data_IF_057237191598
#
_entry.id   IF_057237191598
#
_cell.length_a   1.000
_cell.length_b   1.000
_cell.length_c   1.000
_cell.angle_alpha   90.00
_cell.angle_beta   90.00
_cell.angle_gamma   90.00
#
_symmetry.space_group_name_H-M   'P 1'
#
loop_
_entity.id
_entity.type
_entity.pdbx_description
1 polymer ?
#
# COMPACT_ATOMS: atom_id res chain seq x y z
N UNK A 1 13.95 31.78 45.36
CA UNK A 1 14.82 31.84 44.15
C UNK A 1 15.07 30.29 43.66
N UNK A 2 13.98 29.74 44.02
CA UNK A 2 14.08 27.72 43.81
C UNK A 2 12.57 27.61 42.66
N UNK A 3 11.41 27.77 42.22
CA UNK A 3 10.73 27.59 42.22
C UNK A 3 10.56 27.91 40.42
N UNK A 4 11.28 28.99 40.11
CA UNK A 4 11.01 29.19 38.57
C UNK A 4 11.95 28.44 37.27
N UNK A 5 13.16 27.46 38.02
CA UNK A 5 13.80 26.73 37.01
C UNK A 5 13.25 25.28 36.49
N UNK A 6 12.25 24.73 37.84
CA UNK A 6 11.69 23.39 37.26
C UNK A 6 10.14 23.29 36.12
N UNK A 7 9.49 24.23 36.32
CA UNK A 7 8.35 24.84 35.08
C UNK A 7 8.85 24.45 34.14
N UNK A 8 10.30 25.24 33.71
CA UNK A 8 10.47 25.69 32.43
C UNK A 8 11.08 24.16 31.75
N UNK A 9 11.73 23.82 32.51
CA UNK A 9 12.44 22.57 32.14
C UNK A 9 10.70 21.26 31.93
N UNK A 10 10.10 21.60 32.96
CA UNK A 10 8.96 20.06 32.87
C UNK A 10 8.11 20.65 30.89
N UNK A 11 7.77 21.91 31.02
CA UNK A 11 7.16 22.42 29.97
C UNK A 11 7.75 21.72 28.55
N UNK A 12 9.01 22.45 28.61
CA UNK A 12 10.14 21.83 27.38
C UNK A 12 10.25 20.09 27.15
N UNK A 13 10.01 19.68 27.72
CA UNK A 13 9.92 18.06 28.35
C UNK A 13 8.79 17.42 27.67
N UNK A 14 7.63 18.42 27.92
CA UNK A 14 6.26 17.76 26.95
C UNK A 14 6.06 18.20 25.95
N UNK A 15 6.53 19.60 25.67
CA UNK A 15 6.61 20.00 24.53
C UNK A 15 7.43 18.82 23.51
N UNK A 16 8.55 18.34 24.06
CA UNK A 16 9.10 17.84 22.98
C UNK A 16 8.66 16.35 22.87
N UNK A 17 8.17 15.60 24.31
CA UNK A 17 7.29 14.28 23.59
C UNK A 17 6.02 14.42 23.22
N UNK A 18 5.19 15.63 23.09
CA UNK A 18 4.56 15.92 22.06
C UNK A 18 4.93 16.05 20.72
N UNK A 19 6.00 16.56 20.10
CA UNK A 19 6.46 16.83 19.23
C UNK A 19 7.47 15.48 18.47
N UNK A 20 7.50 14.46 19.55
CA UNK A 20 8.22 13.19 19.52
C UNK A 20 7.00 12.51 18.75
N UNK A 21 6.17 12.68 19.16
CA UNK A 21 4.82 11.90 19.03
C UNK A 21 3.86 12.51 17.93
N UNK A 22 4.16 13.83 17.54
CA UNK A 22 3.42 14.16 16.30
C UNK A 22 4.49 13.51 14.70
N UNK A 23 5.42 14.06 15.24
CA UNK A 23 6.53 13.47 14.10
C UNK A 23 6.41 11.55 13.69
N UNK A 24 6.24 10.84 15.04
CA UNK A 24 5.98 9.64 15.09
C UNK A 24 5.03 9.32 13.79
N UNK A 25 3.62 10.15 14.08
CA UNK A 25 2.52 10.13 13.76
C UNK A 25 2.67 10.34 12.21
N UNK A 26 3.35 11.79 11.71
CA UNK A 26 3.48 11.61 10.36
C UNK A 26 4.37 10.75 9.29
N UNK A 27 5.20 9.96 9.78
CA UNK A 27 6.12 8.97 9.22
C UNK A 27 5.55 7.70 9.62
N UNK A 28 3.96 7.65 10.21
CA UNK A 28 3.49 6.63 10.10
C UNK A 28 1.97 6.40 9.30
N UNK A 29 1.78 7.66 9.27
CA UNK A 29 0.85 8.02 8.15
C UNK A 29 1.26 7.66 6.36
N UNK A 30 2.13 8.39 6.63
CA UNK A 30 3.03 8.12 5.29
C UNK A 30 3.11 6.55 4.84
N UNK A 31 4.07 5.94 5.86
CA UNK A 31 4.08 4.67 5.56
C UNK A 31 2.95 3.55 5.24
N UNK A 32 1.78 3.71 6.04
CA UNK A 32 0.30 3.50 5.77
C UNK A 32 0.06 4.06 3.95
N UNK A 33 -0.16 5.11 3.87
CA UNK A 33 -0.31 5.65 2.46
C UNK A 33 0.71 4.77 1.32
N UNK A 34 2.00 4.52 1.94
CA UNK A 34 3.02 3.34 0.92
C UNK A 34 2.68 1.82 0.82
N UNK A 35 2.01 1.37 2.00
CA UNK A 35 1.43 -0.07 2.34
C UNK A 35 0.36 -0.58 1.58
N UNK A 36 -1.24 0.92 1.82
CA UNK A 36 -2.26 0.36 0.94
C UNK A 36 -1.59 0.67 -0.60
N UNK A 37 -1.19 1.65 -1.01
CA UNK A 37 -0.59 1.51 -2.30
C UNK A 37 -0.05 0.60 -3.21
N UNK A 38 0.84 0.22 -2.36
CA UNK A 38 1.63 -1.74 -2.63
C UNK A 38 2.44 -1.35 -3.24
N UNK A 39 2.40 -0.65 -4.22
CA UNK A 39 3.30 -0.40 -5.65
C UNK A 39 4.30 1.02 -5.65
N UNK A 40 5.14 1.10 -6.13
CA UNK A 40 5.63 2.70 -5.80
C UNK A 40 6.44 2.59 -7.43
N UNK A 41 5.94 3.59 -8.88
CA UNK A 41 6.96 3.77 -9.34
C UNK A 41 7.67 4.57 -9.62
N UNK A 42 8.62 4.08 -9.83
CA UNK A 42 10.62 4.91 -9.76
C UNK A 42 10.66 5.43 -10.57
N UNK A 43 10.57 6.82 -11.22
CA UNK A 43 10.77 7.33 -12.19
C UNK A 43 11.93 8.41 -12.02
N UNK A 44 12.81 8.38 -13.20
CA UNK A 44 13.72 9.41 -13.68
C UNK A 44 12.89 10.20 -15.01
N UNK A 45 13.16 11.58 -14.74
CA UNK A 45 12.63 12.31 -15.68
C UNK A 45 13.57 13.82 -16.17
N UNK A 46 13.90 13.32 -17.24
CA UNK A 46 14.66 14.23 -17.99
C UNK A 46 14.30 15.77 -18.74
N UNK A 47 12.82 15.93 -18.49
CA UNK A 47 12.39 16.90 -18.67
C UNK A 47 11.30 16.91 -18.08
N UNK A 48 10.93 18.21 -17.24
CA UNK A 48 9.87 18.77 -16.25
C UNK A 48 8.17 19.01 -16.93
N UNK A 49 8.00 19.06 -18.20
CA UNK A 49 7.08 18.98 -18.86
C UNK A 49 6.63 17.89 -19.12
N UNK A 50 7.11 16.60 -18.83
CA UNK A 50 6.59 15.44 -18.73
C UNK A 50 6.34 14.77 -17.58
N UNK A 51 6.55 15.48 -16.38
CA UNK A 51 6.09 15.15 -15.27
C UNK A 51 4.33 14.61 -14.73
N UNK A 52 3.29 16.02 -14.93
CA UNK A 52 2.37 16.27 -14.89
C UNK A 52 1.70 15.18 -16.03
N UNK A 53 2.00 14.88 -17.24
CA UNK A 53 1.16 14.09 -17.74
C UNK A 53 1.52 12.81 -17.33
N UNK A 54 2.75 12.18 -17.27
CA UNK A 54 3.21 10.80 -16.53
C UNK A 54 2.55 10.63 -15.02
N UNK A 55 2.56 11.80 -14.72
CA UNK A 55 2.18 11.16 -13.27
C UNK A 55 0.52 11.42 -13.24
N UNK A 56 -0.20 12.15 -14.10
CA UNK A 56 -1.44 11.71 -14.71
C UNK A 56 -1.88 10.05 -14.87
N UNK A 57 -1.12 9.68 -15.69
CA UNK A 57 -0.86 8.54 -16.58
C UNK A 57 -0.85 7.22 -15.34
N UNK A 58 -0.14 7.86 -14.30
CA UNK A 58 -0.23 6.91 -13.53
C UNK A 58 -1.50 6.62 -12.63
N UNK A 59 -1.96 7.84 -11.96
CA UNK A 59 -3.19 8.03 -11.47
C UNK A 59 -4.69 7.25 -12.22
N UNK A 60 -4.18 7.76 -13.50
CA UNK A 60 -5.51 7.04 -14.33
C UNK A 60 -5.11 5.49 -14.26
N UNK A 61 -4.28 5.13 -14.20
CA UNK A 61 -4.01 3.65 -14.38
C UNK A 61 -4.32 3.64 -12.84
N UNK A 62 -4.82 3.77 -11.51
CA UNK A 62 -5.04 3.32 -10.55
C UNK A 62 -3.88 3.64 -9.22
N UNK A 63 -3.08 4.19 -9.69
CA UNK A 63 -1.75 4.37 -8.60
C UNK A 63 -1.32 5.82 -8.67
N UNK A 64 -1.83 6.76 -7.33
CA UNK A 64 -1.56 8.08 -7.68
C UNK A 64 -0.42 8.08 -6.24
N UNK A 65 0.29 7.56 -7.01
CA UNK A 65 2.27 7.51 -6.36
C UNK A 65 2.66 7.75 -7.12
N UNK A 66 4.27 8.26 -7.03
CA UNK A 66 5.62 8.47 -7.55
C UNK A 66 6.77 8.53 -7.12
N UNK A 67 8.22 8.11 -6.74
CA UNK A 67 9.06 8.37 -6.34
C UNK A 67 9.86 9.04 -7.90
N UNK A 68 9.88 10.19 -7.73
CA UNK A 68 10.58 10.90 -8.82
C UNK A 68 11.99 11.44 -8.36
N UNK A 69 13.35 10.54 -8.97
CA UNK A 69 14.45 10.57 -8.78
C UNK A 69 15.43 11.89 -9.19
N UNK A 70 15.92 12.35 -8.00
CA UNK A 70 17.31 13.39 -8.03
C UNK A 70 18.10 13.11 -8.89
N UNK A 71 18.34 11.96 -9.85
CA UNK A 71 19.03 11.28 -11.18
C UNK A 71 19.23 12.42 -11.96
N UNK A 72 18.46 13.49 -12.16
CA UNK A 72 18.36 14.39 -13.18
C UNK A 72 18.30 15.94 -12.74
N UNK A 73 18.56 17.44 -13.79
CA UNK A 73 18.54 18.45 -13.28
C UNK A 73 16.97 18.70 -13.09
N UNK A 74 15.98 17.86 -14.10
CA UNK A 74 14.07 17.69 -14.20
C UNK A 74 14.17 17.59 -12.50
N UNK A 75 14.52 16.97 -11.38
CA UNK A 75 13.80 16.04 -10.65
C UNK A 75 12.92 16.91 -9.98
N UNK A 76 13.28 18.20 -9.32
CA UNK A 76 12.91 19.27 -8.11
C UNK A 76 12.19 20.00 -9.03
N UNK A 77 11.84 20.63 -10.32
CA UNK A 77 11.12 20.93 -10.82
C UNK A 77 9.70 20.44 -11.35
N UNK A 78 9.93 19.12 -11.36
CA UNK A 78 9.10 18.02 -11.95
C UNK A 78 8.04 17.61 -10.61
N UNK A 79 8.75 17.87 -9.07
CA UNK A 79 8.33 17.16 -7.81
C UNK A 79 7.33 18.65 -7.91
N UNK A 80 7.61 19.95 -8.10
CA UNK A 80 6.93 20.90 -7.97
C UNK A 80 5.90 21.24 -8.70
N UNK A 81 5.79 21.05 -10.09
CA UNK A 81 4.91 21.13 -11.01
C UNK A 81 3.68 20.04 -10.91
N UNK A 82 3.95 18.63 -10.21
CA UNK A 82 3.10 17.77 -9.84
C UNK A 82 2.51 17.73 -8.85
N UNK A 83 3.30 18.65 -7.50
CA UNK A 83 2.63 18.82 -6.44
C UNK A 83 1.42 19.82 -6.69
N UNK A 84 1.72 21.24 -7.47
CA UNK A 84 0.87 21.92 -7.89
C UNK A 84 -0.20 21.95 -8.79
N UNK A 85 -0.32 20.63 -9.54
CA UNK A 85 -0.88 20.39 -10.31
C UNK A 85 -2.02 18.97 -9.99
N UNK A 86 -1.43 18.10 -9.21
CA UNK A 86 -2.07 16.73 -8.93
C UNK A 86 -1.50 16.41 -6.93
N UNK A 87 -2.60 17.42 -6.53
CA UNK A 87 -2.53 17.28 -5.11
C UNK A 87 -2.66 16.06 -4.42
N UNK A 88 -3.55 15.24 -5.22
CA UNK A 88 -4.00 13.77 -4.25
C UNK A 88 -2.65 12.54 -4.95
N UNK A 89 -1.53 13.25 -5.79
CA UNK A 89 -0.41 12.47 -6.02
C UNK A 89 0.42 12.20 -4.44
N UNK A 90 0.46 10.84 -3.89
CA UNK A 90 1.84 11.06 -3.27
C UNK A 90 2.99 10.92 -3.48
N UNK A 91 3.59 11.82 -3.85
CA UNK A 91 4.79 11.83 -4.33
C UNK A 91 6.09 12.24 -2.86
N UNK A 92 7.27 10.90 -3.43
CA UNK A 92 8.55 10.58 -2.71
C UNK A 92 9.54 11.50 -3.63
N UNK A 93 10.54 11.96 -3.21
CA UNK A 93 11.76 12.39 -3.91
C UNK A 93 12.96 11.17 -3.60
N UNK A 94 13.40 10.58 -5.17
CA UNK A 94 14.00 9.20 -4.73
C UNK A 94 15.45 9.65 -5.02
N UNK A 95 16.68 8.87 -4.70
CA UNK A 95 17.79 9.03 -5.13
C UNK A 95 18.58 10.29 -4.39
N UNK A 96 18.00 10.75 -3.08
CA UNK A 96 18.40 11.77 -2.48
C UNK A 96 20.31 11.17 -1.90
N UNK A 97 20.50 12.14 -2.29
CA UNK A 97 21.99 11.90 -1.83
C UNK A 97 22.77 12.98 -0.84
N UNK A 98 21.83 14.23 -0.71
CA UNK A 98 22.44 15.49 0.57
C UNK A 98 21.65 16.06 1.10
N UNK A 99 21.92 16.82 1.87
CA UNK A 99 20.89 17.33 2.93
C UNK A 99 20.17 18.78 2.04
N UNK A 100 21.08 19.20 1.46
CA UNK A 100 20.63 20.14 0.47
C UNK A 100 19.39 19.61 -0.32
N UNK A 101 19.68 18.29 -1.32
CA UNK A 101 18.53 17.79 -1.89
C UNK A 101 17.72 17.77 -0.82
N UNK A 102 17.36 17.16 0.34
CA UNK A 102 16.45 16.97 1.20
C UNK A 102 15.47 18.42 1.40
N UNK A 103 16.00 18.91 1.52
CA UNK A 103 15.34 20.40 1.63
C UNK A 103 14.67 20.42 0.44
N UNK A 104 15.56 20.79 -0.46
CA UNK A 104 14.71 21.30 -2.12
C UNK A 104 13.77 20.68 -2.47
N UNK A 105 13.88 18.96 -1.94
CA UNK A 105 12.71 18.00 -2.51
C UNK A 105 11.46 18.66 -1.70
N UNK A 106 11.67 18.82 -0.10
CA UNK A 106 10.22 18.91 0.29
C UNK A 106 10.01 20.37 0.47
N UNK A 107 10.73 21.46 0.18
CA UNK A 107 10.50 22.83 -0.35
C UNK A 107 9.37 22.42 -1.97
N UNK A 108 9.69 21.81 -2.82
CA UNK A 108 9.15 21.61 -3.76
C UNK A 108 8.16 21.17 -3.77
N UNK A 109 7.47 20.46 -2.65
CA UNK A 109 6.26 19.58 -2.22
C UNK A 109 6.49 18.07 -2.14
N UNK A 110 7.86 17.13 -2.17
CA UNK A 110 7.33 15.93 -1.63
C UNK A 110 7.23 15.52 -0.54
N UNK A 111 6.25 14.72 -0.41
CA UNK A 111 5.78 13.87 1.32
C UNK A 111 6.76 13.01 1.54
N UNK A 112 8.11 12.90 0.93
CA UNK A 112 9.01 11.43 2.12
C UNK A 112 10.39 11.75 1.05
N UNK A 113 11.17 11.41 1.49
CA UNK A 113 12.23 11.30 1.09
C UNK A 113 12.69 9.40 1.15
N UNK A 114 13.69 8.99 -0.34
CA UNK A 114 13.71 7.70 -0.50
C UNK A 114 15.19 8.20 -0.93
N UNK A 115 16.19 6.94 -0.29
CA UNK A 115 17.84 6.92 -0.43
C UNK A 115 18.18 5.89 -1.18
N UNK A 116 19.27 5.73 -1.94
CA UNK A 116 19.09 4.59 -2.52
C UNK A 116 20.57 3.68 -1.51
N UNK A 117 21.02 4.13 -0.22
CA UNK A 117 21.78 3.61 0.71
C UNK A 117 21.20 4.42 1.99
N UNK A 118 21.94 3.93 2.90
CA UNK A 118 21.76 4.84 3.96
C UNK A 118 22.98 5.65 4.33
N UNK A 119 22.69 6.91 4.90
CA UNK A 119 23.62 8.02 5.01
C UNK A 119 23.08 8.43 6.56
N UNK A 120 23.99 7.64 6.87
CA UNK A 120 23.49 8.47 8.67
C UNK A 120 22.85 10.27 8.97
N UNK A 121 24.00 10.80 8.31
CA UNK A 121 23.90 12.38 8.14
C UNK A 121 22.21 12.91 7.79
N UNK A 122 21.59 12.21 7.10
CA UNK A 122 20.99 12.50 6.55
C UNK A 122 19.75 11.74 6.92
N UNK A 123 19.76 10.40 7.67
CA UNK A 123 18.67 9.99 8.47
C UNK A 123 18.10 11.15 9.45
N UNK A 124 19.23 11.15 9.98
CA UNK A 124 19.26 11.81 11.32
C UNK A 124 18.61 13.53 11.04
N UNK A 125 18.95 13.63 10.07
CA UNK A 125 18.95 14.89 9.91
C UNK A 125 17.28 14.87 9.51
N UNK A 126 16.89 14.35 8.95
CA UNK A 126 15.14 13.90 8.14
C UNK A 126 14.68 13.97 9.89
N UNK A 127 14.79 12.50 10.66
CA UNK A 127 14.19 12.07 11.76
C UNK A 127 14.11 13.54 12.37
N UNK A 128 15.33 14.28 12.77
CA UNK A 128 14.94 15.63 13.69
C UNK A 128 14.32 16.65 12.88
N UNK A 129 14.31 16.93 11.79
CA UNK A 129 13.03 17.47 11.31
C UNK A 129 11.59 17.12 11.09
N UNK A 130 11.60 15.69 11.28
CA UNK A 130 9.92 15.34 11.00
C UNK A 130 9.86 14.96 9.90
N UNK A 131 10.65 14.65 8.93
CA UNK A 131 10.39 14.59 7.34
C UNK A 131 10.72 12.77 7.25
N UNK A 132 9.49 12.41 6.81
CA UNK A 132 9.48 10.97 6.47
C UNK A 132 10.54 10.46 5.57
N UNK A 133 11.70 9.43 5.91
CA UNK A 133 12.69 8.82 5.01
C UNK A 133 12.54 7.00 5.20
N UNK A 134 12.41 6.86 4.15
CA UNK A 134 12.62 5.51 3.49
C UNK A 134 14.29 5.40 3.30
N UNK A 135 15.33 5.23 3.87
CA UNK A 135 16.34 5.16 3.61
C UNK A 135 17.03 3.39 2.81
N UNK A 136 18.05 3.41 1.74
CA UNK A 136 18.00 2.23 1.42
C UNK A 136 19.34 1.36 2.04
N UNK A 137 18.69 -0.07 2.27
CA UNK A 137 19.49 -1.07 3.14
C UNK A 137 20.00 -2.24 2.23
N UNK A 138 21.04 -3.11 2.24
CA UNK A 138 21.07 -3.92 1.94
C UNK A 138 22.04 -5.12 3.00
N UNK A 139 22.60 -4.17 4.01
CA UNK A 139 23.06 -5.14 4.97
C UNK A 139 22.71 -5.07 6.65
N UNK A 140 23.03 -5.85 7.68
CA UNK A 140 22.22 -5.81 8.79
C UNK A 140 22.93 -4.56 9.21
N UNK A 141 23.86 -4.39 9.12
CA UNK A 141 24.32 -2.94 9.83
C UNK A 141 23.72 -1.77 9.47
N UNK A 142 23.41 -1.71 7.75
CA UNK A 142 22.59 -0.70 7.31
C UNK A 142 21.18 -0.46 8.30
N UNK A 143 20.76 -1.80 8.22
CA UNK A 143 19.20 -1.75 9.03
C UNK A 143 19.17 -2.05 10.85
N UNK A 144 21.01 -1.84 11.10
CA UNK A 144 20.82 -1.54 12.41
C UNK A 144 20.91 0.42 12.62
N UNK A 145 21.59 1.08 12.03
CA UNK A 145 21.76 2.23 11.73
C UNK A 145 20.05 3.04 11.63
N UNK A 146 19.27 2.21 11.12
CA UNK A 146 18.44 2.53 10.53
C UNK A 146 17.49 2.62 12.05
N UNK A 147 17.19 1.45 12.61
CA UNK A 147 16.73 1.15 13.54
C UNK A 147 17.36 2.14 15.19
N UNK A 148 18.50 2.61 15.52
CA UNK A 148 18.93 3.07 15.94
C UNK A 148 18.70 4.67 15.74
N UNK A 149 17.87 5.23 14.49
CA UNK A 149 17.26 6.42 14.39
C UNK A 149 15.95 6.02 14.45
N UNK A 150 15.43 5.22 14.95
CA UNK A 150 13.79 4.74 15.77
C UNK A 150 13.06 4.61 14.39
N UNK A 151 13.57 4.17 13.07
CA UNK A 151 12.98 4.12 11.98
C UNK A 151 12.36 2.51 12.13
N UNK A 152 11.18 2.62 11.15
CA UNK A 152 10.69 0.65 11.54
C UNK A 152 10.28 0.21 9.87
N UNK A 153 10.60 1.22 8.84
CA UNK A 153 10.40 0.70 7.43
C UNK A 153 12.21 1.01 7.11
N UNK A 154 12.29 0.31 6.16
CA UNK A 154 13.33 0.26 4.58
C UNK A 154 13.33 0.42 3.58
N UNK A 155 14.20 0.74 2.77
CA UNK A 155 14.41 0.96 1.53
C UNK A 155 15.62 -0.73 1.25
N UNK A 156 14.82 -1.62 0.53
CA UNK A 156 15.80 -2.86 0.31
C UNK A 156 16.35 -2.96 -1.14
N UNK A 157 17.45 -1.94 -1.10
CA UNK A 157 18.06 -1.95 -2.79
C UNK A 157 19.52 -2.00 -2.68
N UNK A 158 19.85 -3.06 -3.41
CA UNK A 158 18.93 -3.20 -5.30
C UNK A 158 18.48 -4.94 -4.82
N UNK A 159 17.13 -4.38 -4.26
CA UNK A 159 16.61 -5.68 -4.07
C UNK A 159 17.12 -7.72 -4.78
N UNK A 160 16.58 -7.83 -5.91
CA UNK A 160 17.33 -8.98 -6.39
C UNK A 160 18.32 -9.14 -6.72
N UNK A 161 19.49 -8.08 -6.71
CA UNK A 161 21.22 -8.10 -6.85
C UNK A 161 21.27 -8.54 -5.17
N UNK A 162 20.67 -8.38 -4.50
CA UNK A 162 21.06 -8.14 -3.19
C UNK A 162 20.40 -9.62 -2.48
N UNK A 163 20.04 -10.36 -3.35
CA UNK A 163 19.53 -11.72 -2.76
C UNK A 163 18.22 -12.01 -2.60
N UNK A 164 17.18 -10.77 -2.70
CA UNK A 164 15.41 -10.68 -3.15
C UNK A 164 14.90 -11.19 -1.85
N UNK A 165 13.92 -11.72 -2.11
CA UNK A 165 12.96 -12.32 -0.73
C UNK A 165 13.83 -12.84 0.31
N UNK A 166 14.46 -13.80 -0.56
CA UNK A 166 15.41 -14.56 0.38
C UNK A 166 15.72 -13.93 2.00
N UNK A 167 16.70 -13.43 1.14
CA UNK A 167 17.43 -12.42 2.12
C UNK A 167 16.61 -11.75 3.12
N UNK A 168 15.44 -10.93 2.47
CA UNK A 168 14.69 -10.25 3.46
C UNK A 168 14.20 -11.13 4.47
N UNK A 169 13.69 -12.29 4.25
CA UNK A 169 12.85 -13.70 4.88
C UNK A 169 14.08 -13.77 5.85
N UNK A 170 15.37 -13.68 5.76
CA UNK A 170 16.28 -13.83 6.55
C UNK A 170 16.73 -12.88 7.76
N UNK A 171 16.45 -11.48 7.16
CA UNK A 171 16.73 -10.62 7.95
C UNK A 171 15.04 -9.97 9.14
N UNK A 172 14.31 -10.10 8.75
CA UNK A 172 12.95 -9.63 9.07
C UNK A 172 12.91 -10.89 10.39
N UNK A 173 13.34 -11.74 10.55
CA UNK A 173 13.32 -11.96 12.04
C UNK A 173 13.88 -11.78 12.90
N UNK A 174 15.44 -11.01 12.74
CA UNK A 174 16.14 -10.78 13.58
C UNK A 174 15.68 -9.32 14.28
N UNK A 175 14.88 -8.88 13.04
CA UNK A 175 14.86 -7.18 13.41
C UNK A 175 13.07 -7.24 13.75
N UNK A 176 12.39 -7.73 14.73
CA UNK A 176 10.94 -7.32 15.01
C UNK A 176 10.27 -6.21 14.83
N UNK A 177 9.22 -5.89 13.76
CA UNK A 177 8.77 -4.82 13.91
C UNK A 177 9.23 -4.01 12.61
N UNK A 178 10.19 -4.03 11.97
CA UNK A 178 10.69 -3.81 10.35
C UNK A 178 10.41 -4.16 9.25
N UNK A 179 9.57 -3.23 8.49
CA UNK A 179 9.40 -3.45 7.47
C UNK A 179 9.80 -3.13 5.84
N UNK A 180 10.06 -3.37 5.02
CA UNK A 180 10.93 -3.28 3.74
C UNK A 180 10.25 -3.03 2.76
N UNK A 181 10.50 -2.08 1.57
CA UNK A 181 10.29 -1.33 0.34
C UNK A 181 11.60 -2.07 -0.53
N UNK A 182 11.36 -3.39 -1.06
CA UNK A 182 12.10 -3.92 -2.32
C UNK A 182 11.89 -2.79 -3.11
N UNK A 183 13.17 -2.64 -3.55
CA UNK A 183 13.39 -2.06 -4.97
C UNK A 183 14.66 -2.49 -5.87
N UNK A 184 14.31 -2.31 -7.33
CA UNK A 184 15.51 -2.93 -8.41
C UNK A 184 14.81 -4.53 -7.94
N UNK A 185 15.04 -4.88 -9.64
CA UNK A 185 14.49 -5.55 -10.47
C UNK A 185 13.09 -6.79 -9.68
N UNK A 186 12.24 -5.70 -8.89
CA UNK A 186 10.89 -5.81 -8.70
C UNK A 186 10.12 -5.69 -10.14
N UNK A 187 9.20 -6.79 -10.72
CA UNK A 187 8.12 -6.98 -11.94
C UNK A 187 7.30 -7.32 -11.57
N UNK A 188 6.49 -7.37 -12.64
CA UNK A 188 4.89 -8.10 -12.85
C UNK A 188 5.02 -9.57 -12.67
N UNK A 189 6.26 -10.05 -12.63
CA UNK A 189 5.99 -11.95 -12.32
C UNK A 189 7.01 -12.01 -10.61
N UNK A 190 7.28 -11.29 -10.26
CA UNK A 190 7.65 -11.62 -8.75
C UNK A 190 7.04 -10.38 -7.44
N UNK A 191 6.40 -9.65 -8.26
CA UNK A 191 5.78 -8.67 -6.75
C UNK A 191 5.24 -9.32 -6.18
N UNK A 192 3.96 -10.26 -6.84
CA UNK A 192 3.02 -11.06 -5.70
C UNK A 192 3.92 -11.75 -4.50
N UNK A 193 4.94 -12.36 -4.82
CA UNK A 193 6.11 -13.35 -3.78
C UNK A 193 6.23 -12.35 -2.81
N UNK A 194 6.72 -11.35 -3.58
CA UNK A 194 7.13 -10.17 -2.48
C UNK A 194 5.97 -9.50 -1.73
N UNK A 195 4.40 -9.01 -2.09
CA UNK A 195 3.28 -8.76 -1.60
C UNK A 195 2.90 -9.38 -0.67
N UNK A 196 2.79 -10.60 -0.66
CA UNK A 196 2.55 -11.62 -0.09
C UNK A 196 2.99 -11.54 1.54
N UNK A 197 4.32 -11.60 1.39
CA UNK A 197 5.01 -11.16 3.24
C UNK A 197 4.80 -10.59 3.98
N UNK A 198 4.28 -10.49 4.51
CA UNK A 198 3.85 -9.46 5.69
C UNK A 198 4.99 -8.64 6.06
N UNK A 199 6.47 -8.70 5.96
CA UNK A 199 7.18 -7.77 5.99
C UNK A 199 7.21 -6.73 4.84
N UNK A 200 6.57 -7.17 3.90
CA UNK A 200 6.83 -6.12 2.70
C UNK A 200 5.54 -4.93 2.59
N UNK A 201 6.10 -3.79 3.05
CA UNK A 201 5.42 -2.55 2.95
C UNK A 201 4.69 -2.33 1.55
N UNK A 202 5.30 -1.78 0.16
CA UNK A 202 5.12 -1.61 -0.84
C UNK A 202 6.40 -2.19 -1.71
N UNK A 203 6.38 -2.62 -2.78
CA UNK A 203 7.38 -2.73 -3.85
C UNK A 203 7.90 -1.47 -4.54
N UNK A 204 9.24 -0.74 -4.64
CA UNK A 204 9.28 0.03 -5.50
C UNK A 204 9.75 -0.97 -7.09
N UNK A 205 9.49 -0.06 -8.32
CA UNK A 205 10.15 -0.32 -9.50
C UNK A 205 9.88 0.33 -11.08
N UNK A 206 10.10 0.05 -11.77
CA UNK A 206 10.44 1.07 -13.17
C UNK A 206 9.32 0.66 -14.13
N UNK A 207 8.90 -1.17 -14.10
CA UNK A 207 8.21 -1.55 -14.87
C UNK A 207 6.66 -0.74 -15.37
N UNK A 208 5.98 -0.41 -14.87
CA UNK A 208 5.30 0.41 -15.21
C UNK A 208 4.87 1.68 -15.66
N UNK A 209 6.31 2.24 -15.75
CA UNK A 209 6.64 3.60 -16.46
C UNK A 209 8.04 3.31 -17.30
N UNK A 210 8.23 2.46 -18.08
CA UNK A 210 9.75 2.18 -18.81
C UNK A 210 10.44 3.42 -19.96
N UNK A 211 10.96 3.37 -19.58
CA UNK A 211 12.05 4.73 -20.25
C UNK A 211 11.89 5.28 -21.62
N UNK A 212 11.78 4.00 -22.37
CA UNK A 212 11.35 4.22 -23.86
C UNK A 212 9.53 4.57 -23.57
N UNK A 213 8.72 4.40 -23.13
CA UNK A 213 7.60 5.14 -22.65
C UNK A 213 7.17 6.56 -22.72
N UNK A 214 8.01 6.60 -21.51
CA UNK A 214 8.37 8.32 -21.49
C UNK A 214 9.00 8.79 -21.88
N UNK A 215 10.36 8.26 -22.54
CA UNK A 215 10.92 9.33 -24.01
C UNK A 215 9.56 9.57 -25.22
N UNK A 216 9.45 8.55 -25.54
CA UNK A 216 8.11 8.24 -26.71
C UNK A 216 6.47 9.15 -26.08
N UNK A 217 6.31 9.57 -24.70
CA UNK A 217 5.49 9.89 -24.36
C UNK A 217 4.06 9.38 -24.29
N UNK A 218 4.56 8.27 -24.23
CA UNK A 218 3.00 7.11 -24.36
C UNK A 218 2.41 7.05 -23.43
N UNK A 219 1.98 7.78 -22.84
CA UNK A 219 1.10 7.90 -21.66
C UNK A 219 -0.39 7.18 -21.64
N UNK A 220 -1.17 6.73 -22.60
CA UNK A 220 -2.09 5.90 -22.65
C UNK A 220 -1.14 4.25 -21.92
N UNK A 221 -0.11 3.76 -23.11
CA UNK A 221 0.95 2.70 -22.71
C UNK A 221 0.99 2.70 -20.99
N UNK A 222 1.82 3.57 -20.50
CA UNK A 222 1.39 3.47 -19.45
C UNK A 222 0.63 4.13 -18.49
N UNK A 223 -0.59 4.25 -18.59
CA UNK A 223 -1.86 4.40 -18.15
C UNK A 223 -2.01 2.66 -18.37
N UNK A 224 -2.28 1.75 -18.93
CA UNK A 224 -2.38 0.59 -19.55
C UNK A 224 -1.58 -0.48 -18.42
N UNK A 225 0.00 -0.17 -18.38
CA UNK A 225 0.58 -0.89 -17.58
C UNK A 225 0.67 -0.95 -16.23
N UNK A 226 0.14 0.62 -15.57
CA UNK A 226 -0.28 0.72 -14.51
C UNK A 226 -1.30 -0.09 -14.07
N UNK A 227 -2.52 0.18 -14.75
CA UNK A 227 -3.85 -0.37 -14.13
C UNK A 227 -3.60 -2.54 -14.34
N UNK A 228 -2.71 -3.11 -15.70
CA UNK A 228 -2.19 -3.92 -15.14
C UNK A 228 -1.47 -4.25 -14.05
N UNK A 229 -0.73 -4.05 -13.96
CA UNK A 229 0.03 -3.64 -12.43
C UNK A 229 -0.82 -4.09 -10.70
N UNK A 230 -1.25 -2.80 -10.81
CA UNK A 230 -2.75 -3.13 -9.85
C UNK A 230 -3.64 -3.55 -9.80
N UNK A 231 -4.13 -4.50 -10.96
CA UNK A 231 -5.30 -5.47 -11.28
C UNK A 231 -4.53 -6.93 -10.84
N UNK A 232 -3.42 -7.36 -11.19
CA UNK A 232 -3.09 -8.36 -10.76
C UNK A 232 -2.43 -7.96 -9.30
N UNK A 233 -1.88 -6.49 -9.25
CA UNK A 233 -1.98 -6.89 -7.21
C UNK A 233 -2.44 -7.26 -6.29
N UNK A 234 -4.30 -6.64 -6.74
CA UNK A 234 -5.58 -6.42 -5.79
C UNK A 234 -5.95 -8.35 -6.52
N UNK A 235 -5.87 -8.71 -8.01
CA UNK A 235 -6.14 -9.96 -7.84
C UNK A 235 -7.26 -10.13 -7.88
N UNK A 236 -8.43 -9.32 -7.54
CA UNK A 236 -9.98 -9.58 -8.06
C UNK A 236 -10.78 -10.84 -8.46
N UNK A 237 -11.28 -11.61 -7.94
CA UNK A 237 -12.22 -12.69 -8.29
C UNK A 237 -13.37 -13.07 -7.43
N UNK A 238 -14.54 -13.68 -8.57
CA UNK A 238 -15.35 -13.69 -7.66
C UNK A 238 -14.75 -15.15 -6.69
N UNK A 239 -15.64 -15.06 -5.64
CA UNK A 239 -15.42 -16.43 -4.33
C UNK A 239 -16.09 -17.33 -4.50
N UNK A 240 -17.69 -16.19 -3.81
CA UNK A 240 -18.72 -17.18 -3.68
C UNK A 240 -19.40 -16.42 -3.95
N UNK A 241 -20.75 -16.85 -4.11
CA UNK A 241 -22.31 -16.10 -4.24
C UNK A 241 -23.27 -16.70 -3.11
N UNK A 242 -22.96 -15.78 -1.99
CA UNK A 242 -24.54 -15.65 -1.12
C UNK A 242 -25.69 -15.74 -1.54
N UNK A 243 -26.63 -16.66 -1.06
CA UNK A 243 -27.97 -16.43 -1.31
C UNK A 243 -29.05 -16.62 -0.06
N UNK A 244 -29.71 -15.86 0.15
CA UNK A 244 -30.61 -15.52 1.15
C UNK A 244 -31.76 -16.67 1.05
N UNK A 245 -31.70 -17.12 2.45
CA UNK A 245 -33.16 -18.04 2.84
C UNK A 245 -33.53 -17.64 3.97
N UNK A 246 -35.30 -18.11 4.43
CA UNK A 246 -35.55 -17.64 5.53
C UNK A 246 -35.04 -18.24 7.16
N UNK A 247 -34.99 -19.52 6.43
CA UNK A 247 -34.46 -20.12 7.81
C UNK A 247 -34.03 -21.44 7.33
N UNK A 248 -32.55 -22.13 8.76
CA UNK A 248 -31.96 -23.11 8.23
C UNK A 248 -32.21 -24.37 7.24
N UNK A 249 -33.66 -24.84 7.52
CA UNK A 249 -34.32 -25.68 6.67
C UNK A 249 -34.29 -25.78 5.02
N UNK A 250 -34.99 -24.60 4.65
CA UNK A 250 -34.51 -23.93 3.31
C UNK A 250 -33.20 -24.14 3.02
N UNK A 251 -32.44 -23.19 3.27
CA UNK A 251 -30.78 -23.19 3.37
C UNK A 251 -30.49 -24.42 3.02
N UNK A 252 -30.99 -25.45 3.79
CA UNK A 252 -30.17 -26.86 3.56
C UNK A 252 -30.71 -27.48 2.25
N UNK A 253 -32.11 -27.62 2.35
CA UNK A 253 -32.69 -27.95 1.08
C UNK A 253 -32.02 -27.09 -0.28
N UNK A 254 -31.94 -25.53 -0.40
CA UNK A 254 -31.20 -25.19 -1.39
C UNK A 254 -30.11 -25.69 -1.43
N UNK A 255 -29.26 -25.39 -0.59
CA UNK A 255 -27.85 -26.11 -0.86
C UNK A 255 -27.32 -27.44 -1.33
N UNK A 256 -28.60 -28.74 -0.90
CA UNK A 256 -28.44 -29.68 -1.32
C UNK A 256 -29.34 -29.56 -3.04
N UNK A 257 -30.16 -29.13 -3.03
CA UNK A 257 -30.40 -29.17 -4.96
C UNK A 257 -29.33 -28.18 -5.71
N UNK A 258 -28.59 -27.47 -5.15
CA UNK A 258 -27.24 -26.57 -6.10
C UNK A 258 -26.35 -27.79 -6.18
N UNK A 259 -25.81 -28.76 -4.76
CA UNK A 259 -25.32 -29.84 -4.93
C UNK A 259 -25.29 -31.09 -5.89
N UNK A 260 -26.53 -31.24 -5.76
CA UNK A 260 -26.98 -32.45 -7.08
C UNK A 260 -26.75 -31.87 -8.35
N UNK A 261 -26.89 -30.49 -8.63
CA UNK A 261 -26.85 -29.99 -9.97
C UNK A 261 -25.32 -29.88 -10.09
N UNK A 262 -24.67 -29.28 -9.48
CA UNK A 262 -23.27 -28.78 -10.10
C UNK A 262 -21.90 -30.73 -9.46
N UNK A 263 -22.60 -31.02 -8.70
CA UNK A 263 -21.63 -32.40 -8.44
C UNK A 263 -20.77 -32.25 -7.17
N UNK A 264 -21.24 -31.44 -6.63
CA UNK A 264 -19.69 -30.80 -5.25
C UNK A 264 -21.26 -31.32 -4.15
N UNK A 265 -20.04 -31.28 -3.12
CA UNK A 265 -20.22 -31.81 -1.44
C UNK A 265 -21.09 -30.40 -0.92
N UNK A 266 -22.14 -30.88 -0.11
CA UNK A 266 -22.62 -29.45 0.71
C UNK A 266 -21.85 -29.54 2.28
N UNK A 267 -21.57 -28.80 2.93
CA UNK A 267 -20.80 -28.34 4.35
C UNK A 267 -21.66 -27.72 5.24
N UNK A 268 -22.16 -28.16 6.04
CA UNK A 268 -22.78 -27.44 6.94
C UNK A 268 -22.05 -26.81 7.86
N UNK A 269 -22.21 -24.96 8.16
CA UNK A 269 -21.92 -24.37 8.84
C UNK A 269 -22.77 -23.84 9.80
N UNK A 270 -22.42 -23.16 10.95
CA UNK A 270 -23.32 -22.23 11.75
C UNK A 270 -24.55 -21.25 11.26
N UNK A 271 -24.14 -20.16 10.46
CA UNK A 271 -24.94 -19.61 9.74
C UNK A 271 -25.05 -19.56 8.45
N UNK A 272 -24.83 -20.33 8.32
CA UNK A 272 -24.72 -20.63 6.21
C UNK A 272 -24.50 -22.10 6.36
N UNK A 273 -24.85 -23.04 4.49
CA UNK A 273 -25.04 -24.13 4.36
C UNK A 273 -23.65 -23.62 2.73
N UNK A 274 -22.70 -24.33 2.79
CA UNK A 274 -21.95 -24.41 1.33
C UNK A 274 -22.62 -25.44 0.43
N UNK A 275 -22.61 -25.42 -0.75
CA UNK A 275 -22.47 -26.24 -2.25
C UNK A 275 -21.26 -25.67 -2.69
N UNK A 276 -20.27 -27.26 -2.69
CA UNK A 276 -18.68 -26.60 -2.76
C UNK A 276 -18.26 -25.03 -2.60
N UNK A 277 -17.67 -24.68 -3.17
CA UNK A 277 -16.99 -23.45 -2.75
C UNK A 277 -17.74 -22.00 -2.99
N UNK A 278 -18.32 -22.12 -4.20
CA UNK A 278 -18.79 -21.18 -5.11
C UNK A 278 -20.56 -20.54 -4.01
N UNK A 279 -20.81 -21.65 -3.27
CA UNK A 279 -22.30 -20.68 -3.36
C UNK A 279 -22.56 -21.10 -1.43
N UNK A 280 -22.82 -19.87 -0.90
CA UNK A 280 -23.09 -20.01 0.51
C UNK A 280 -24.76 -19.83 0.24
N UNK A 281 -25.16 -20.34 1.45
CA UNK A 281 -26.55 -20.52 1.53
C UNK A 281 -26.83 -20.20 2.97
N UNK A 282 -27.88 -19.03 2.95
CA UNK A 282 -27.68 -18.74 4.25
C UNK A 282 -29.00 -18.76 4.44
N UNK A 283 -29.33 -19.14 6.25
CA UNK A 283 -29.92 -19.85 7.13
C UNK A 283 -31.02 -19.35 8.01
N UNK A 284 -30.57 -17.88 7.42
CA UNK A 284 -31.61 -16.49 7.24
C UNK A 284 -31.37 -15.23 6.92
N UNK A 285 -32.24 -14.50 6.28
CA UNK A 285 -31.88 -13.26 5.60
C UNK A 285 -30.76 -12.31 6.45
N UNK A 286 -29.77 -11.81 5.41
CA UNK A 286 -28.32 -11.53 5.10
C UNK A 286 -28.28 -10.26 4.58
N UNK A 287 -27.33 -9.53 4.28
CA UNK A 287 -27.12 -8.33 3.40
C UNK A 287 -27.33 -8.76 1.98
N UNK A 288 -28.03 -7.81 1.06
CA UNK A 288 -28.57 -7.40 0.03
C UNK A 288 -29.96 -8.15 -0.24
N UNK A 289 -30.67 -7.83 -1.14
CA UNK A 289 -32.01 -8.08 -1.65
C UNK A 289 -32.19 -9.30 -2.09
N UNK A 290 -31.12 -9.75 -3.10
CA UNK A 290 -30.77 -11.57 -3.88
C UNK A 290 -29.95 -12.24 -2.82
N UNK A 291 -29.19 -11.64 -1.54
CA UNK A 291 -28.30 -12.14 -1.23
C UNK A 291 -26.84 -11.33 -1.23
N UNK A 292 -25.20 -11.76 -1.26
CA UNK A 292 -24.40 -11.53 -1.13
C UNK A 292 -23.36 -11.99 -2.24
N UNK A 293 -22.33 -11.23 -3.23
CA UNK A 293 -21.18 -11.53 -3.95
C UNK A 293 -20.02 -11.35 -3.16
N UNK A 294 -19.18 -12.18 -2.80
CA UNK A 294 -17.58 -12.32 -2.43
C UNK A 294 -16.65 -11.82 -3.75
N UNK A 295 -15.92 -11.08 -3.55
CA UNK A 295 -14.82 -10.88 -4.15
C UNK A 295 -13.61 -10.97 -3.41
N UNK A 296 -13.07 -12.01 -4.09
CA UNK A 296 -11.76 -12.39 -3.07
C UNK A 296 -10.66 -11.43 -3.50
N UNK A 297 -9.75 -10.89 -2.82
CA UNK A 297 -8.23 -10.22 -3.49
C UNK A 297 -7.51 -10.91 -2.24
N UNK A 298 -6.31 -10.48 -2.98
CA UNK A 298 -4.66 -10.53 -1.97
C UNK A 298 -4.73 -10.05 -1.11
N UNK A 299 -5.42 -8.83 -0.42
CA UNK A 299 -5.56 -8.09 0.59
C UNK A 299 -6.57 -6.81 0.46
N UNK A 300 -7.32 -7.18 1.87
CA UNK A 300 -8.53 -6.43 1.49
C UNK A 300 -8.39 -5.03 2.04
N UNK A 301 -7.41 -4.79 2.71
CA UNK A 301 -7.25 -2.92 3.11
C UNK A 301 -6.79 -2.52 1.62
N UNK A 302 -5.55 -3.56 0.91
CA UNK A 302 -5.17 -3.00 -0.14
C UNK A 302 -6.55 -2.48 -1.11
N UNK A 303 -7.51 -4.02 -1.49
CA UNK A 303 -8.14 -3.38 -2.51
C UNK A 303 -9.35 -2.46 -2.48
N UNK A 304 -9.65 -2.49 -0.78
CA UNK A 304 -10.23 -1.04 -0.02
C UNK A 304 -10.25 0.30 -1.15
N UNK A 305 -8.73 0.51 -0.20
CA UNK A 305 -8.15 1.70 -0.95
C UNK A 305 -8.50 2.05 -2.27
N UNK A 306 -7.78 1.24 -3.48
CA UNK A 306 -8.28 1.35 -4.43
C UNK A 306 -9.13 1.37 -4.85
N UNK A 307 -10.48 0.65 -4.24
CA UNK A 307 -11.81 0.68 -4.95
C UNK A 307 -12.10 2.49 -4.30
N UNK A 308 -12.15 2.60 -3.28
CA UNK A 308 -12.01 3.90 -2.84
C UNK A 308 -11.86 4.78 -3.68
N UNK A 309 -10.44 4.85 -4.21
CA UNK A 309 -9.89 5.83 -5.43
C UNK A 309 -10.82 6.17 -6.80
N UNK A 310 -11.42 4.29 -6.94
CA UNK A 310 -12.45 4.36 -7.76
C UNK A 310 -13.59 4.97 -7.70
N UNK A 311 -13.97 5.11 -6.76
CA UNK A 311 -15.63 5.97 -5.81
C UNK A 311 -16.38 5.01 -5.41
N UNK A 312 -15.79 3.76 -5.08
CA UNK A 312 -16.86 2.70 -4.15
C UNK A 312 -16.61 3.46 -2.55
N UNK A 313 -17.73 2.87 -1.96
CA UNK A 313 -17.25 3.27 -0.42
C UNK A 313 -17.66 1.92 0.36
N UNK A 314 -17.49 2.25 1.54
CA UNK A 314 -17.72 0.72 2.50
C UNK A 314 -18.19 0.84 3.45
N UNK A 315 -18.55 -0.02 4.28
CA UNK A 315 -19.57 -0.31 5.40
C UNK A 315 -18.56 -0.18 6.52
N UNK A 316 -18.06 0.78 7.22
CA UNK A 316 -16.93 0.04 8.16
C UNK A 316 -17.00 -1.10 9.33
N UNK A 317 -18.39 -0.78 9.88
CA UNK A 317 -19.24 -1.60 11.11
C UNK A 317 -18.53 -2.82 10.53
N UNK A 318 -18.65 -3.20 9.15
CA UNK A 318 -18.92 -4.35 8.78
C UNK A 318 -17.25 -5.37 8.68
N UNK A 319 -16.48 -4.31 8.59
CA UNK A 319 -15.04 -4.87 8.94
C UNK A 319 -14.83 -6.31 9.91
N UNK A 320 -14.18 -6.94 9.18
CA UNK A 320 -13.83 -8.09 9.82
C UNK A 320 -12.13 -8.49 10.11
N UNK A 321 -11.87 -8.36 10.81
CA UNK A 321 -10.43 -7.83 11.67
C UNK A 321 -10.26 -9.75 12.27
N UNK A 322 -8.89 -10.05 11.76
CA UNK A 322 -7.99 -10.78 12.41
C UNK A 322 -6.73 -10.96 12.42
N UNK A 323 -6.10 -11.10 13.93
CA UNK A 323 -4.74 -11.06 14.09
C UNK A 323 -3.89 -9.44 13.46
N UNK A 324 -4.63 -8.74 13.67
CA UNK A 324 -4.61 -7.11 13.39
C UNK A 324 -4.88 -6.79 11.41
N UNK A 325 -5.63 -7.97 11.23
CA UNK A 325 -5.63 -7.65 9.46
C UNK A 325 -7.02 -7.69 9.20
N UNK A 326 -7.54 -7.18 8.40
CA UNK A 326 -8.48 -6.93 7.49
C UNK A 326 -8.87 -7.78 6.33
N UNK A 327 -10.08 -8.72 6.92
CA UNK A 327 -9.58 -9.86 5.90
C UNK A 327 -11.68 -10.09 5.39
N UNK A 328 -12.55 -9.13 5.38
CA UNK A 328 -13.31 -8.76 4.36
C UNK A 328 -14.17 -7.34 5.25
N UNK A 329 -14.60 -6.86 4.49
CA UNK A 329 -15.61 -5.69 4.50
C UNK A 329 -16.58 -5.44 3.26
N UNK A 330 -17.71 -5.02 3.75
CA UNK A 330 -18.55 -4.60 2.57
C UNK A 330 -18.85 -3.55 1.89
N UNK A 331 -18.97 -3.59 0.67
CA UNK A 331 -19.81 -1.93 0.14
C UNK A 331 -21.16 -1.75 0.36
N UNK A 332 -20.81 -0.22 0.24
CA UNK A 332 -21.75 0.76 1.03
C UNK A 332 -23.31 0.39 0.05
N UNK A 333 -23.21 0.04 -1.24
CA UNK A 333 -24.10 0.44 -1.89
C UNK A 333 -24.09 -1.29 -2.58
N UNK A 334 -25.70 -1.37 -3.02
CA UNK A 334 -26.13 -3.07 -3.66
C UNK A 334 -25.83 -2.55 -5.28
N UNK A 335 -25.45 -3.82 -5.66
CA UNK A 335 -25.33 -3.89 -7.08
C UNK A 335 -26.36 -4.90 -7.76
N UNK A 336 -27.38 -4.40 -8.69
CA UNK A 336 -28.13 -5.40 -9.04
C UNK A 336 -29.06 -5.72 -7.76
N UNK A 337 -29.17 -5.51 -7.16
CA UNK A 337 -30.10 -6.41 -4.78
C UNK A 337 -28.85 -6.69 -4.73
N UNK A 338 -27.89 -7.31 -4.82
CA UNK A 338 -26.49 -8.23 -4.17
C UNK A 338 -26.05 -7.09 -3.74
N UNK A 339 -25.63 -7.33 -2.00
CA UNK A 339 -24.36 -6.74 -0.93
C UNK A 339 -23.38 -7.41 -1.82
N UNK A 340 -22.38 -6.68 -2.05
CA UNK A 340 -20.60 -7.03 -2.59
C UNK A 340 -19.93 -6.98 -0.92
N UNK A 341 -19.26 -7.83 -0.96
CA UNK A 341 -17.78 -7.56 0.08
C UNK A 341 -16.96 -8.41 -0.51
N UNK A 342 -15.67 -7.37 0.03
CA UNK A 342 -14.09 -8.04 -0.38
C UNK A 342 -14.21 -9.06 0.80
N UNK A 343 -13.33 -10.09 0.54
CA UNK A 343 -12.83 -11.26 0.94
C UNK A 343 -11.50 -11.22 1.24
N UNK A 344 -10.31 -11.86 2.09
CA UNK A 344 -9.04 -12.56 2.00
C UNK A 344 -8.77 -13.60 1.00
N UNK A 345 -8.00 -13.84 0.45
CA UNK A 345 -8.04 -15.30 0.05
C UNK A 345 -7.44 -16.44 0.50
#
# INVERSE_FOLDING_TARGET
MLRSCCVNTYISFVSYINFCKQKGRTNMEFLEKLSLAGLVPVIAINDADDAVPLCKALSDGGLPVAEITFRTAAAEESIRRVHEALPNVLLCAGTVLTIDQVDRAIAAGAAAIVSPGLSPDIVEYCVKKGIPICPGTSTPSDVQVALANGLNAVKFFPAEAAGGLPMIKNLAPVYPGLNFMPTGGINEKNMLDYLAYDRILCCGGTFMCPKDAIANKEWDKITALTRSAVDKMLGLELRHIGINCENAEESLEVAKKISALLGCPVKEGNSSNFAGTGFEVMKKMGRGKNGHIAVGCNNVARAKWHLENRGYKFVEETAVVKNGKMIAIYLEDEIGGFAFHLVQK
#
